data_IF_007869678361
#
_entry.id   IF_007869678361
#
_cell.length_a   1.000
_cell.length_b   1.000
_cell.length_c   1.000
_cell.angle_alpha   90.00
_cell.angle_beta   90.00
_cell.angle_gamma   90.00
#
_symmetry.space_group_name_H-M   'P 1'
#
loop_
_entity.id
_entity.type
_entity.pdbx_description
1 polymer ?
2 non-polymer ?
3 non-polymer ?
4 water ?
#
# COMPACT_ATOMS: atom_id res chain seq x y z
N UNK A 16 -5.88 17.42 -27.51
CA UNK A 16 -4.52 17.80 -27.06
C UNK A 16 -3.82 16.66 -26.32
N UNK A 17 -4.61 15.69 -25.88
CA UNK A 17 -4.16 14.55 -25.04
C UNK A 17 -3.35 14.99 -23.81
N UNK A 18 -4.04 15.55 -22.80
CA UNK A 18 -3.36 15.95 -21.57
C UNK A 18 -2.91 14.73 -20.77
N UNK A 19 -1.86 14.90 -19.96
CA UNK A 19 -1.32 13.81 -19.14
C UNK A 19 -1.21 14.18 -17.66
N UNK A 20 -1.13 13.16 -16.82
CA UNK A 20 -0.95 13.32 -15.39
C UNK A 20 0.45 12.82 -15.01
N UNK A 21 1.22 13.64 -14.30
CA UNK A 21 2.50 13.22 -13.77
C UNK A 21 2.33 12.76 -12.32
N UNK A 22 2.50 11.46 -12.09
CA UNK A 22 2.39 10.88 -10.75
C UNK A 22 3.77 10.72 -10.12
N UNK A 23 3.93 11.28 -8.92
CA UNK A 23 5.21 11.30 -8.23
C UNK A 23 5.12 10.60 -6.87
N UNK A 24 6.06 9.69 -6.62
CA UNK A 24 6.20 9.05 -5.32
C UNK A 24 7.61 9.18 -4.79
N UNK A 25 7.78 10.01 -3.77
CA UNK A 25 9.09 10.23 -3.15
C UNK A 25 9.28 9.37 -1.92
N UNK A 26 10.18 8.40 -2.03
CA UNK A 26 10.58 7.57 -0.90
C UNK A 26 11.75 8.18 -0.17
N UNK A 27 12.24 7.49 0.85
CA UNK A 27 13.37 7.96 1.66
C UNK A 27 14.70 8.04 0.90
N UNK A 28 14.79 7.30 -0.22
CA UNK A 28 16.01 7.28 -1.03
C UNK A 28 15.75 7.12 -2.54
N UNK A 29 14.51 7.34 -2.97
CA UNK A 29 14.13 7.20 -4.37
C UNK A 29 12.94 8.07 -4.76
N UNK A 30 12.88 8.45 -6.04
CA UNK A 30 11.69 9.10 -6.60
C UNK A 30 11.13 8.25 -7.75
N UNK A 31 10.02 7.56 -7.48
CA UNK A 31 9.31 6.81 -8.50
C UNK A 31 8.31 7.73 -9.20
N UNK A 32 8.23 7.62 -10.52
CA UNK A 32 7.28 8.43 -11.28
C UNK A 32 6.63 7.70 -12.46
N UNK A 33 5.42 8.11 -12.78
CA UNK A 33 4.70 7.62 -13.96
C UNK A 33 4.00 8.78 -14.66
N UNK A 34 3.76 8.62 -15.96
CA UNK A 34 3.01 9.59 -16.75
C UNK A 34 1.81 8.90 -17.39
N UNK A 35 0.62 9.31 -16.98
CA UNK A 35 -0.62 8.67 -17.42
C UNK A 35 -1.48 9.59 -18.28
N UNK A 36 -2.06 9.03 -19.33
CA UNK A 36 -3.00 9.75 -20.19
C UNK A 36 -4.28 10.04 -19.40
N UNK A 37 -4.77 11.27 -19.49
CA UNK A 37 -5.96 11.69 -18.75
C UNK A 37 -7.20 10.89 -19.16
N UNK A 38 -7.35 10.65 -20.46
CA UNK A 38 -8.53 9.99 -21.02
C UNK A 38 -8.63 8.49 -20.67
N UNK A 39 -7.49 7.80 -20.67
CA UNK A 39 -7.47 6.34 -20.53
C UNK A 39 -6.80 5.83 -19.26
N UNK A 40 -5.95 6.68 -18.67
CA UNK A 40 -5.09 6.30 -17.53
C UNK A 40 -4.06 5.22 -17.90
N UNK A 41 -3.68 5.20 -19.18
CA UNK A 41 -2.61 4.33 -19.66
C UNK A 41 -1.26 4.95 -19.32
N UNK A 42 -0.34 4.11 -18.84
CA UNK A 42 1.02 4.56 -18.53
C UNK A 42 1.78 4.80 -19.84
N UNK A 43 2.28 6.02 -20.03
CA UNK A 43 2.99 6.39 -21.24
C UNK A 43 4.50 6.47 -21.01
N UNK A 44 4.88 6.63 -19.74
CA UNK A 44 6.28 6.65 -19.33
C UNK A 44 6.40 6.30 -17.85
N UNK A 45 7.41 5.49 -17.51
CA UNK A 45 7.66 5.11 -16.12
C UNK A 45 9.16 5.12 -15.83
N UNK A 46 9.52 5.49 -14.59
CA UNK A 46 10.92 5.55 -14.20
C UNK A 46 11.15 5.61 -12.69
N UNK A 47 12.42 5.69 -12.31
CA UNK A 47 12.83 5.76 -10.91
C UNK A 47 14.20 6.44 -10.74
N UNK A 48 14.22 7.55 -10.01
CA UNK A 48 15.45 8.25 -9.68
C UNK A 48 15.99 7.71 -8.36
N UNK A 49 16.86 6.71 -8.45
CA UNK A 49 17.33 5.96 -7.28
C UNK A 49 18.66 6.51 -6.74
N UNK A 50 19.00 6.08 -5.53
CA UNK A 50 20.24 6.48 -4.88
C UNK A 50 20.25 7.94 -4.45
N UNK A 51 19.12 8.39 -3.89
CA UNK A 51 18.97 9.79 -3.46
C UNK A 51 19.81 10.10 -2.22
N UNK A 52 20.17 11.38 -2.08
CA UNK A 52 21.01 11.88 -0.98
C UNK A 52 22.48 11.43 -1.02
N UNK A 53 22.73 10.27 -1.61
CA UNK A 53 24.09 9.80 -1.87
C UNK A 53 24.66 10.57 -3.07
N UNK A 54 25.98 10.56 -3.22
CA UNK A 54 26.64 11.27 -4.33
C UNK A 54 26.43 10.57 -5.67
N UNK A 55 26.25 9.26 -5.65
CA UNK A 55 25.89 8.51 -6.85
C UNK A 55 24.37 8.35 -6.99
N UNK A 56 23.81 9.06 -7.97
CA UNK A 56 22.37 9.03 -8.22
C UNK A 56 22.10 8.78 -9.71
N UNK A 57 21.20 7.84 -9.99
CA UNK A 57 20.91 7.43 -11.37
C UNK A 57 19.41 7.40 -11.69
N UNK A 58 19.08 7.86 -12.89
CA UNK A 58 17.70 7.90 -13.37
C UNK A 58 17.49 6.81 -14.42
N UNK A 59 16.51 5.93 -14.18
CA UNK A 59 16.23 4.81 -15.07
C UNK A 59 14.86 4.93 -15.74
N UNK A 60 14.84 5.58 -16.91
CA UNK A 60 13.60 5.74 -17.69
C UNK A 60 13.30 4.47 -18.47
N UNK A 61 12.11 3.90 -18.20
CA UNK A 61 11.61 2.68 -18.87
C UNK A 61 12.50 1.44 -18.73
N UNK A 62 13.36 1.44 -17.71
CA UNK A 62 14.24 0.31 -17.43
C UNK A 62 15.38 0.13 -18.42
N UNK A 63 15.86 1.23 -18.98
CA UNK A 63 16.96 1.20 -19.95
C UNK A 63 17.94 2.37 -19.78
N UNK A 64 19.23 2.06 -19.99
CA UNK A 64 20.32 3.05 -19.97
C UNK A 64 20.27 4.04 -18.80
N UNK A 65 20.79 3.63 -17.61
CA UNK A 65 20.88 4.52 -16.45
C UNK A 65 21.81 5.71 -16.72
N UNK A 66 21.30 6.91 -16.48
CA UNK A 66 22.07 8.14 -16.68
C UNK A 66 22.32 8.87 -15.36
N UNK A 67 23.57 9.31 -15.17
CA UNK A 67 23.97 10.03 -13.96
C UNK A 67 24.18 11.52 -14.23
N UNK A 71 23.14 14.70 -5.51
CA UNK A 71 21.98 15.32 -6.14
C UNK A 71 20.74 15.22 -5.25
N UNK A 72 20.19 16.37 -4.88
CA UNK A 72 19.02 16.43 -3.99
C UNK A 72 17.70 16.08 -4.69
N UNK A 73 16.60 16.14 -3.92
CA UNK A 73 15.26 15.83 -4.44
C UNK A 73 14.83 16.71 -5.60
N UNK A 74 15.21 17.99 -5.57
CA UNK A 74 14.90 18.92 -6.65
C UNK A 74 15.76 18.66 -7.90
N UNK A 75 17.01 18.24 -7.68
CA UNK A 75 17.92 17.90 -8.78
C UNK A 75 17.40 16.73 -9.61
N UNK A 76 16.88 15.71 -8.93
CA UNK A 76 16.36 14.51 -9.59
C UNK A 76 15.07 14.79 -10.37
N UNK A 77 14.24 15.68 -9.84
CA UNK A 77 12.99 16.05 -10.49
C UNK A 77 13.25 17.01 -11.66
N UNK A 78 14.27 17.85 -11.51
CA UNK A 78 14.69 18.75 -12.59
C UNK A 78 15.22 17.98 -13.78
N UNK A 79 15.83 16.83 -13.51
CA UNK A 79 16.29 15.91 -14.54
C UNK A 79 15.11 15.27 -15.27
N UNK A 80 14.12 14.82 -14.51
CA UNK A 80 12.88 14.26 -15.05
C UNK A 80 12.15 15.29 -15.90
N UNK A 81 12.05 16.52 -15.40
CA UNK A 81 11.40 17.62 -16.11
C UNK A 81 12.09 17.94 -17.44
N UNK A 82 13.42 17.89 -17.44
CA UNK A 82 14.22 18.10 -18.65
C UNK A 82 14.12 16.91 -19.62
N UNK A 83 13.88 15.71 -19.07
CA UNK A 83 13.67 14.52 -19.88
C UNK A 83 12.30 14.50 -20.56
N UNK A 84 11.32 15.14 -19.92
CA UNK A 84 10.00 15.34 -20.53
C UNK A 84 10.01 16.52 -21.49
N UNK A 85 10.90 17.48 -21.24
CA UNK A 85 11.07 18.66 -22.10
C UNK A 85 11.70 18.30 -23.45
N UNK A 86 12.61 17.33 -23.42
CA UNK A 86 13.26 16.83 -24.63
C UNK A 86 12.41 15.78 -25.35
N UNK A 87 11.39 15.29 -24.66
CA UNK A 87 10.43 14.33 -25.23
C UNK A 87 9.14 15.05 -25.64
N UNK A 88 9.14 16.36 -25.45
CA UNK A 88 8.02 17.24 -25.81
C UNK A 88 6.69 16.88 -25.11
N UNK A 89 6.78 16.55 -23.81
CA UNK A 89 5.61 16.20 -23.01
C UNK A 89 5.28 17.25 -21.95
N UNK A 90 6.24 18.13 -21.66
CA UNK A 90 6.09 19.18 -20.64
C UNK A 90 4.86 20.06 -20.88
N UNK A 91 4.53 20.26 -22.15
CA UNK A 91 3.38 21.08 -22.54
C UNK A 91 2.05 20.35 -22.36
N UNK A 92 2.12 19.03 -22.17
CA UNK A 92 0.92 18.20 -22.01
C UNK A 92 0.56 17.88 -20.55
N UNK A 93 1.48 18.18 -19.64
CA UNK A 93 1.27 17.91 -18.21
C UNK A 93 0.23 18.87 -17.61
N UNK A 94 -1.00 18.39 -17.51
CA UNK A 94 -2.11 19.20 -17.01
C UNK A 94 -2.31 19.07 -15.49
N UNK A 95 -1.87 17.94 -14.94
CA UNK A 95 -2.01 17.65 -13.52
C UNK A 95 -0.78 16.92 -12.98
N UNK A 96 -0.45 17.17 -11.71
CA UNK A 96 0.61 16.42 -11.03
C UNK A 96 0.08 15.78 -9.75
N UNK A 97 0.22 14.47 -9.65
CA UNK A 97 -0.24 13.73 -8.48
C UNK A 97 0.90 13.36 -7.55
N UNK A 98 0.71 13.66 -6.27
CA UNK A 98 1.72 13.35 -5.25
C UNK A 98 1.22 12.29 -4.27
N UNK A 99 2.07 11.31 -4.01
CA UNK A 99 1.79 10.29 -3.01
C UNK A 99 2.32 10.74 -1.66
N UNK A 100 1.42 10.84 -0.69
CA UNK A 100 1.80 11.23 0.67
C UNK A 100 1.64 10.02 1.59
N UNK A 101 2.69 9.72 2.35
CA UNK A 101 2.71 8.56 3.23
C UNK A 101 1.70 8.63 4.38
N UNK A 102 1.53 9.82 4.96
CA UNK A 102 0.72 9.98 6.17
C UNK A 102 -0.04 11.30 6.19
N UNK A 103 -1.36 11.22 6.36
CA UNK A 103 -2.20 12.41 6.41
C UNK A 103 -2.81 12.67 7.78
N UNK A 104 -2.32 11.94 8.78
CA UNK A 104 -2.84 12.01 10.15
C UNK A 104 -4.36 11.95 10.20
N UNK A 105 -4.95 12.79 11.04
CA UNK A 105 -6.40 12.89 11.13
C UNK A 105 -6.91 14.09 10.32
N UNK A 106 -5.98 14.83 9.72
CA UNK A 106 -6.30 16.07 9.02
C UNK A 106 -6.79 15.85 7.58
N UNK A 107 -6.38 14.73 6.98
CA UNK A 107 -6.76 14.45 5.61
C UNK A 107 -7.62 13.19 5.49
N UNK A 108 -8.83 13.38 4.97
CA UNK A 108 -9.81 12.30 4.83
C UNK A 108 -10.04 11.95 3.36
N UNK A 109 -9.42 12.72 2.47
CA UNK A 109 -9.50 12.48 1.02
C UNK A 109 -8.39 13.23 0.28
N UNK A 110 -8.29 12.97 -1.03
CA UNK A 110 -7.31 13.66 -1.88
C UNK A 110 -7.70 15.11 -2.08
N UNK A 111 -6.72 16.00 -1.99
CA UNK A 111 -6.95 17.44 -2.06
C UNK A 111 -6.05 18.15 -3.07
N UNK A 112 -6.51 19.31 -3.53
CA UNK A 112 -5.69 20.21 -4.34
C UNK A 112 -4.68 20.88 -3.41
N UNK A 113 -3.40 20.79 -3.78
CA UNK A 113 -2.32 21.35 -2.98
C UNK A 113 -2.31 22.89 -3.03
N UNK A 114 -2.29 23.49 -1.85
CA UNK A 114 -2.11 24.94 -1.66
C UNK A 114 -1.08 25.10 -0.55
N UNK A 115 -0.80 26.35 -0.17
CA UNK A 115 0.06 26.63 0.98
C UNK A 115 -0.51 26.06 2.29
N UNK A 116 -1.84 26.08 2.41
CA UNK A 116 -2.54 25.54 3.57
C UNK A 116 -2.32 24.03 3.71
N UNK A 117 -2.49 23.31 2.60
CA UNK A 117 -2.30 21.86 2.56
C UNK A 117 -0.87 21.49 2.93
N UNK A 118 0.11 22.23 2.37
CA UNK A 118 1.52 22.00 2.67
C UNK A 118 1.78 22.18 4.17
N UNK A 119 1.27 23.28 4.73
CA UNK A 119 1.37 23.55 6.17
C UNK A 119 0.79 22.40 7.00
N UNK A 120 -0.35 21.87 6.54
CA UNK A 120 -1.03 20.80 7.25
C UNK A 120 -0.37 19.43 7.11
N UNK A 121 0.25 19.17 5.95
CA UNK A 121 1.06 17.96 5.76
C UNK A 121 2.29 18.00 6.68
N UNK A 122 2.87 19.19 6.86
CA UNK A 122 4.00 19.38 7.77
C UNK A 122 3.62 19.13 9.24
N UNK A 123 2.38 19.46 9.60
CA UNK A 123 1.86 19.21 10.94
C UNK A 123 1.83 17.72 11.31
N UNK A 124 1.42 16.89 10.34
CA UNK A 124 1.28 15.44 10.56
C UNK A 124 2.56 14.66 10.24
N UNK A 125 3.58 15.36 9.76
CA UNK A 125 4.85 14.73 9.36
C UNK A 125 5.64 14.03 10.49
N UNK A 126 5.45 14.46 11.77
CA UNK A 126 6.01 13.67 12.87
C UNK A 126 5.49 12.22 12.97
N UNK A 127 4.33 11.95 12.38
CA UNK A 127 3.75 10.60 12.38
C UNK A 127 4.48 9.65 11.43
N UNK A 128 5.21 10.23 10.46
CA UNK A 128 6.07 9.48 9.56
C UNK A 128 7.25 10.34 9.12
N UNK A 129 8.23 10.56 10.04
CA UNK A 129 9.34 11.51 9.83
C UNK A 129 10.24 11.16 8.65
N UNK A 130 10.29 9.89 8.27
CA UNK A 130 11.10 9.46 7.14
C UNK A 130 10.49 9.92 5.82
N UNK A 131 9.36 9.31 5.46
CA UNK A 131 8.78 9.47 4.12
C UNK A 131 8.06 10.81 3.88
N UNK A 132 7.38 11.33 4.90
CA UNK A 132 6.60 12.56 4.74
C UNK A 132 7.40 13.82 4.37
N UNK A 133 8.59 13.96 4.94
CA UNK A 133 9.47 15.08 4.59
C UNK A 133 10.02 14.94 3.17
N UNK A 134 10.19 13.70 2.71
CA UNK A 134 10.57 13.42 1.33
C UNK A 134 9.45 13.79 0.36
N UNK A 135 8.20 13.55 0.77
CA UNK A 135 7.03 13.94 -0.01
C UNK A 135 6.91 15.45 -0.14
N UNK A 136 7.19 16.17 0.94
CA UNK A 136 7.18 17.64 0.95
C UNK A 136 8.31 18.21 0.10
N UNK A 137 9.44 17.52 0.08
CA UNK A 137 10.58 17.88 -0.78
C UNK A 137 10.20 17.70 -2.25
N UNK A 138 9.42 16.66 -2.54
CA UNK A 138 8.91 16.42 -3.89
C UNK A 138 7.86 17.43 -4.31
N UNK A 139 7.08 17.92 -3.35
CA UNK A 139 6.08 18.96 -3.60
C UNK A 139 6.75 20.31 -3.87
N UNK A 140 7.71 20.67 -3.01
CA UNK A 140 8.46 21.91 -3.13
C UNK A 140 9.19 22.01 -4.48
N UNK A 141 9.77 20.89 -4.91
CA UNK A 141 10.49 20.80 -6.18
C UNK A 141 9.55 20.89 -7.39
N UNK A 142 8.42 20.19 -7.32
CA UNK A 142 7.45 20.16 -8.42
C UNK A 142 6.72 21.50 -8.60
N UNK A 143 6.55 22.23 -7.50
CA UNK A 143 5.99 23.58 -7.55
C UNK A 143 6.96 24.57 -8.21
N UNK A 144 8.26 24.37 -7.96
CA UNK A 144 9.32 25.18 -8.58
C UNK A 144 9.41 24.93 -10.09
N UNK A 145 9.28 23.68 -10.50
CA UNK A 145 9.44 23.28 -11.90
C UNK A 145 8.16 23.45 -12.71
N UNK A 146 7.02 23.27 -12.05
CA UNK A 146 5.72 23.40 -12.72
C UNK A 146 4.80 24.33 -11.93
N UNK A 147 5.06 25.65 -11.97
CA UNK A 147 4.27 26.60 -11.17
C UNK A 147 2.85 26.81 -11.69
N UNK A 148 2.61 26.49 -12.96
CA UNK A 148 1.30 26.71 -13.57
C UNK A 148 0.43 25.45 -13.61
N UNK A 149 0.97 24.34 -13.11
CA UNK A 149 0.25 23.06 -13.14
C UNK A 149 -0.43 22.76 -11.81
N UNK A 150 -1.71 22.42 -11.88
CA UNK A 150 -2.47 21.94 -10.71
C UNK A 150 -1.80 20.70 -10.11
N UNK A 151 -1.67 20.69 -8.78
CA UNK A 151 -1.03 19.57 -8.09
C UNK A 151 -1.93 19.04 -6.97
N UNK A 152 -2.02 17.71 -6.88
CA UNK A 152 -2.90 17.07 -5.89
C UNK A 152 -2.14 16.13 -4.97
N UNK A 153 -2.63 16.00 -3.74
CA UNK A 153 -2.04 15.09 -2.76
C UNK A 153 -2.96 13.90 -2.51
N UNK A 154 -2.38 12.70 -2.60
CA UNK A 154 -3.13 11.47 -2.35
C UNK A 154 -2.46 10.70 -1.21
N UNK A 155 -3.23 10.38 -0.19
CA UNK A 155 -2.71 9.87 1.08
C UNK A 155 -2.92 8.37 1.26
N UNK A 156 -1.91 7.70 1.81
CA UNK A 156 -2.00 6.29 2.18
C UNK A 156 -3.03 6.03 3.28
N UNK A 157 -3.22 7.03 4.13
CA UNK A 157 -4.01 6.87 5.35
C UNK A 157 -5.48 7.26 5.21
N UNK A 158 -5.78 8.12 4.24
CA UNK A 158 -7.07 8.83 4.18
C UNK A 158 -8.31 7.93 4.11
N UNK A 159 -8.19 6.80 3.42
CA UNK A 159 -9.30 5.86 3.26
C UNK A 159 -9.75 5.23 4.58
N UNK A 160 -8.81 5.09 5.52
CA UNK A 160 -9.11 4.46 6.82
C UNK A 160 -9.60 5.44 7.88
N UNK A 161 -9.83 6.69 7.48
CA UNK A 161 -10.32 7.71 8.43
C UNK A 161 -11.81 7.55 8.77
N UNK A 162 -12.49 6.67 8.05
CA UNK A 162 -13.89 6.34 8.34
C UNK A 162 -14.03 5.35 9.51
N UNK A 163 -12.91 4.86 10.02
CA UNK A 163 -12.90 3.91 11.13
C UNK A 163 -13.52 4.49 12.41
N UNK A 164 -14.40 3.70 13.03
CA UNK A 164 -15.01 4.05 14.31
C UNK A 164 -13.95 4.03 15.41
N UNK A 165 -14.15 4.84 16.48
CA UNK A 165 -13.19 4.85 17.60
C UNK A 165 -12.91 3.47 18.20
N UNK A 166 -13.94 2.63 18.28
CA UNK A 166 -13.77 1.25 18.77
C UNK A 166 -12.79 0.44 17.90
N UNK A 167 -12.69 0.81 16.63
CA UNK A 167 -11.79 0.13 15.70
C UNK A 167 -10.37 0.70 15.70
N UNK A 168 -10.24 2.00 15.97
CA UNK A 168 -8.92 2.64 15.87
C UNK A 168 -8.21 2.93 17.20
N UNK A 169 -8.94 2.88 18.31
CA UNK A 169 -8.33 3.09 19.63
C UNK A 169 -7.50 1.89 20.06
N UNK A 170 -6.37 2.17 20.71
CA UNK A 170 -5.59 1.14 21.39
C UNK A 170 -5.98 1.10 22.86
N UNK A 171 -5.61 0.00 23.52
CA UNK A 171 -5.96 -0.22 24.92
C UNK A 171 -5.14 0.60 25.91
N UNK A 172 -4.30 1.50 25.40
CA UNK A 172 -3.44 2.33 26.24
C UNK A 172 -4.26 3.42 26.97
N UNK A 173 -3.65 4.06 28.00
CA UNK A 173 -4.33 5.17 28.68
C UNK A 173 -4.75 6.27 27.70
N UNK A 174 -5.90 6.88 28.00
CA UNK A 174 -6.53 7.87 27.13
C UNK A 174 -5.64 9.05 26.72
N UNK A 175 -4.75 9.46 27.62
CA UNK A 175 -3.82 10.57 27.36
C UNK A 175 -2.91 10.36 26.15
N UNK A 176 -2.54 9.10 25.90
CA UNK A 176 -1.72 8.75 24.75
C UNK A 176 -2.43 9.01 23.42
N UNK A 177 -3.75 8.89 23.42
CA UNK A 177 -4.56 9.20 22.24
C UNK A 177 -4.93 10.68 22.14
N UNK A 178 -5.31 11.28 23.27
CA UNK A 178 -5.80 12.66 23.28
C UNK A 178 -4.69 13.70 23.09
N UNK A 179 -3.55 13.50 23.75
CA UNK A 179 -2.45 14.46 23.68
C UNK A 179 -1.39 14.08 22.64
N UNK A 180 -1.06 12.80 22.54
CA UNK A 180 -0.01 12.33 21.62
C UNK A 180 -0.55 11.89 20.26
N UNK A 181 -1.85 11.60 20.19
CA UNK A 181 -2.48 11.21 18.93
C UNK A 181 -2.25 9.75 18.53
N UNK A 182 -1.84 8.93 19.49
CA UNK A 182 -1.63 7.50 19.27
C UNK A 182 -2.96 6.79 18.98
N UNK A 183 -3.07 6.26 17.78
CA UNK A 183 -4.26 5.55 17.30
C UNK A 183 -3.92 4.79 16.03
N UNK A 184 -4.79 3.85 15.66
CA UNK A 184 -4.66 3.13 14.39
C UNK A 184 -4.92 4.09 13.23
N UNK A 185 -4.02 4.06 12.24
CA UNK A 185 -4.22 4.83 11.02
C UNK A 185 -4.46 3.93 9.82
N UNK A 186 -3.67 2.87 9.71
CA UNK A 186 -3.76 1.95 8.59
C UNK A 186 -3.13 2.49 7.32
N UNK A 187 -2.70 1.59 6.44
CA UNK A 187 -2.03 1.99 5.20
C UNK A 187 -2.53 1.19 4.01
N UNK A 188 -1.88 1.35 2.85
CA UNK A 188 -2.36 0.81 1.57
C UNK A 188 -3.78 1.28 1.25
N UNK A 189 -4.16 2.42 1.83
CA UNK A 189 -5.52 2.96 1.72
C UNK A 189 -5.95 3.28 0.31
N UNK A 190 -5.03 3.81 -0.48
CA UNK A 190 -5.25 4.12 -1.89
C UNK A 190 -5.53 2.82 -2.66
N UNK A 191 -4.72 1.80 -2.38
CA UNK A 191 -4.91 0.46 -2.96
C UNK A 191 -6.24 -0.14 -2.52
N UNK A 192 -6.50 -0.13 -1.21
CA UNK A 192 -7.73 -0.68 -0.64
C UNK A 192 -8.98 -0.02 -1.21
N UNK A 193 -8.93 1.30 -1.37
CA UNK A 193 -10.04 2.04 -2.00
C UNK A 193 -10.23 1.61 -3.44
N UNK A 194 -9.17 1.69 -4.24
CA UNK A 194 -9.22 1.33 -5.66
C UNK A 194 -9.76 -0.09 -5.88
N UNK A 195 -9.16 -1.06 -5.21
CA UNK A 195 -9.55 -2.46 -5.32
C UNK A 195 -11.01 -2.66 -4.94
N UNK A 196 -11.44 -2.01 -3.85
CA UNK A 196 -12.83 -2.11 -3.41
C UNK A 196 -13.81 -1.57 -4.47
N UNK A 197 -13.45 -0.44 -5.10
CA UNK A 197 -14.29 0.16 -6.15
C UNK A 197 -14.43 -0.78 -7.34
N UNK A 198 -13.33 -1.42 -7.72
CA UNK A 198 -13.33 -2.37 -8.84
C UNK A 198 -14.15 -3.62 -8.54
N UNK A 199 -14.17 -4.01 -7.25
CA UNK A 199 -14.87 -5.22 -6.82
C UNK A 199 -16.38 -5.14 -6.97
N UNK A 200 -16.95 -3.95 -6.77
CA UNK A 200 -18.40 -3.75 -6.95
C UNK A 200 -18.82 -3.96 -8.40
N UNK A 201 -17.91 -3.62 -9.32
CA UNK A 201 -18.12 -3.84 -10.75
C UNK A 201 -18.00 -5.32 -11.09
N UNK A 202 -16.89 -5.93 -10.70
CA UNK A 202 -16.60 -7.34 -10.99
C UNK A 202 -17.62 -8.29 -10.35
N UNK A 203 -17.98 -8.02 -9.10
CA UNK A 203 -18.88 -8.91 -8.35
C UNK A 203 -20.36 -8.51 -8.47
N UNK A 204 -20.62 -7.48 -9.26
CA UNK A 204 -21.97 -6.89 -9.40
C UNK A 204 -22.61 -6.65 -8.03
N UNK A 205 -21.96 -5.80 -7.24
CA UNK A 205 -22.44 -5.44 -5.92
C UNK A 205 -22.82 -3.97 -5.87
N UNK A 206 -23.83 -3.68 -5.04
CA UNK A 206 -24.17 -2.30 -4.72
C UNK A 206 -23.18 -1.84 -3.65
N UNK A 207 -22.45 -0.76 -3.96
CA UNK A 207 -21.45 -0.20 -3.06
C UNK A 207 -22.01 0.04 -1.66
N UNK A 208 -23.21 0.61 -1.59
CA UNK A 208 -23.84 1.01 -0.33
C UNK A 208 -24.49 -0.15 0.45
N UNK A 209 -24.49 -1.34 -0.14
CA UNK A 209 -24.99 -2.54 0.52
C UNK A 209 -24.03 -3.70 0.24
N UNK A 210 -22.88 -3.67 0.89
CA UNK A 210 -21.80 -4.62 0.60
C UNK A 210 -20.82 -4.81 1.76
N UNK A 211 -20.21 -5.99 1.81
CA UNK A 211 -19.16 -6.30 2.78
C UNK A 211 -18.00 -7.00 2.11
N UNK A 212 -16.87 -6.30 2.04
CA UNK A 212 -15.66 -6.84 1.41
C UNK A 212 -14.50 -6.97 2.38
N UNK A 213 -13.68 -7.98 2.15
CA UNK A 213 -12.37 -8.07 2.78
C UNK A 213 -11.33 -7.98 1.66
N UNK A 214 -10.45 -6.98 1.75
CA UNK A 214 -9.38 -6.83 0.78
C UNK A 214 -8.07 -7.23 1.44
N UNK A 215 -7.43 -8.24 0.85
CA UNK A 215 -6.11 -8.67 1.30
C UNK A 215 -5.06 -8.11 0.37
N UNK A 216 -4.41 -7.04 0.80
CA UNK A 216 -3.29 -6.47 0.06
C UNK A 216 -2.01 -7.16 0.50
N UNK A 217 -1.54 -8.07 -0.34
CA UNK A 217 -0.35 -8.86 -0.02
C UNK A 217 0.80 -8.49 -0.95
N UNK A 218 1.75 -7.73 -0.40
CA UNK A 218 2.97 -7.37 -1.10
C UNK A 218 4.13 -7.54 -0.15
N UNK A 219 5.19 -6.79 -0.37
CA UNK A 219 6.33 -6.79 0.55
C UNK A 219 5.90 -6.25 1.92
N UNK A 220 5.10 -5.18 1.90
CA UNK A 220 4.31 -4.76 3.05
C UNK A 220 2.89 -5.27 2.83
N UNK A 221 2.24 -5.75 3.89
CA UNK A 221 0.94 -6.37 3.75
C UNK A 221 -0.08 -5.91 4.78
N UNK A 222 -1.32 -5.70 4.33
CA UNK A 222 -2.40 -5.30 5.20
C UNK A 222 -3.75 -5.86 4.73
N UNK A 223 -4.63 -6.10 5.69
CA UNK A 223 -6.00 -6.48 5.42
C UNK A 223 -6.87 -5.24 5.67
N UNK A 224 -7.97 -5.13 4.92
CA UNK A 224 -8.95 -4.07 5.17
C UNK A 224 -10.37 -4.60 4.98
N UNK A 225 -11.23 -4.31 5.96
CA UNK A 225 -12.65 -4.61 5.86
C UNK A 225 -13.38 -3.37 5.35
N UNK A 226 -14.15 -3.55 4.28
CA UNK A 226 -14.89 -2.44 3.67
C UNK A 226 -16.39 -2.70 3.73
N UNK A 227 -17.06 -2.00 4.64
CA UNK A 227 -18.52 -2.09 4.78
C UNK A 227 -19.21 -0.93 4.07
N UNK A 228 -20.11 -1.27 3.16
CA UNK A 228 -20.89 -0.28 2.39
C UNK A 228 -20.04 0.84 1.79
N UNK A 229 -18.88 0.45 1.23
CA UNK A 229 -17.98 1.38 0.58
C UNK A 229 -16.98 2.08 1.50
N UNK A 230 -17.13 1.85 2.81
CA UNK A 230 -16.27 2.51 3.80
C UNK A 230 -15.37 1.52 4.53
N UNK A 231 -14.10 1.92 4.71
CA UNK A 231 -13.15 1.18 5.52
C UNK A 231 -13.59 1.18 6.98
N UNK A 232 -13.75 -0.01 7.54
CA UNK A 232 -14.22 -0.15 8.93
C UNK A 232 -13.21 -0.84 9.86
N UNK A 233 -12.30 -1.62 9.26
CA UNK A 233 -11.18 -2.20 9.99
C UNK A 233 -10.00 -2.42 9.04
N UNK A 234 -8.79 -2.25 9.55
CA UNK A 234 -7.58 -2.50 8.78
C UNK A 234 -6.46 -2.99 9.71
N UNK A 235 -5.54 -3.78 9.17
CA UNK A 235 -4.62 -4.57 10.02
C UNK A 235 -3.39 -3.81 10.52
N UNK A 236 -2.89 -2.88 9.70
CA UNK A 236 -1.78 -2.02 10.13
C UNK A 236 -2.30 -0.99 11.13
N UNK A 237 -1.41 -0.49 11.99
CA UNK A 237 -1.82 0.41 13.05
C UNK A 237 -1.41 1.86 12.85
N UNK A 238 -0.80 2.43 13.88
CA UNK A 238 -0.23 3.77 13.81
C UNK A 238 0.92 3.78 12.81
N UNK A 239 1.63 2.65 12.77
CA UNK A 239 2.74 2.43 11.85
C UNK A 239 2.44 1.21 10.98
N UNK A 240 3.21 1.02 9.88
CA UNK A 240 3.03 -0.18 9.04
C UNK A 240 3.54 -1.48 9.67
N UNK A 241 3.87 -1.45 10.96
CA UNK A 241 4.45 -2.61 11.64
C UNK A 241 3.44 -3.61 12.24
N UNK A 242 2.21 -3.14 12.50
CA UNK A 242 1.19 -3.99 13.11
C UNK A 242 0.49 -4.90 12.10
N UNK A 243 -0.03 -6.03 12.59
CA UNK A 243 -0.91 -6.88 11.81
C UNK A 243 -0.25 -8.11 11.23
N UNK A 244 -0.33 -8.24 9.92
CA UNK A 244 0.21 -9.39 9.20
C UNK A 244 1.73 -9.47 9.30
N UNK A 245 2.24 -10.69 9.34
CA UNK A 245 3.66 -10.94 9.09
C UNK A 245 3.92 -10.63 7.62
N UNK A 246 5.05 -9.99 7.34
CA UNK A 246 5.35 -9.52 5.98
C UNK A 246 6.71 -10.03 5.49
N UNK A 247 7.26 -9.38 4.47
CA UNK A 247 8.55 -9.75 3.90
C UNK A 247 9.67 -9.72 4.94
N UNK A 248 9.88 -8.54 5.53
CA UNK A 248 10.86 -8.36 6.58
C UNK A 248 10.23 -7.87 7.90
N UNK A 249 8.90 -7.78 7.91
CA UNK A 249 8.18 -7.31 9.10
C UNK A 249 7.50 -8.43 9.86
N UNK A 250 7.63 -8.40 11.18
CA UNK A 250 7.13 -9.47 12.07
C UNK A 250 5.61 -9.52 12.13
N UNK A 251 4.97 -8.37 12.03
CA UNK A 251 3.55 -8.23 12.27
C UNK A 251 3.24 -8.27 13.76
N UNK A 252 2.00 -8.59 14.11
CA UNK A 252 1.57 -8.69 15.51
C UNK A 252 2.62 -9.40 16.36
N UNK A 253 3.06 -8.72 17.42
CA UNK A 253 4.02 -9.30 18.35
C UNK A 253 3.71 -8.91 19.80
N UNK A 254 3.68 -9.91 20.67
CA UNK A 254 3.46 -9.73 22.10
C UNK A 254 4.47 -8.74 22.67
N UNK A 255 3.97 -7.63 23.22
CA UNK A 255 4.82 -6.59 23.80
C UNK A 255 5.61 -7.10 25.01
N UNK A 256 5.01 -8.04 25.74
CA UNK A 256 5.69 -8.69 26.87
C UNK A 256 6.86 -9.54 26.43
N UNK A 257 6.71 -10.22 25.29
CA UNK A 257 7.78 -11.00 24.69
C UNK A 257 8.95 -10.10 24.27
N UNK A 258 8.63 -8.93 23.73
CA UNK A 258 9.62 -7.93 23.35
C UNK A 258 10.35 -7.37 24.56
N UNK A 259 9.60 -7.18 25.65
CA UNK A 259 10.16 -6.72 26.92
C UNK A 259 11.02 -7.79 27.58
N UNK A 260 10.67 -9.06 27.31
CA UNK A 260 11.41 -10.22 27.82
C UNK A 260 12.75 -10.36 27.10
N UNK A 261 12.74 -10.10 25.79
CA UNK A 261 13.94 -10.17 24.96
C UNK A 261 14.96 -9.09 25.39
N UNK A 262 14.45 -7.87 25.61
CA UNK A 262 15.28 -6.73 26.00
C UNK A 262 16.14 -7.01 27.24
N UNK A 263 15.59 -7.77 28.18
CA UNK A 263 16.31 -8.15 29.40
C UNK A 263 17.40 -9.19 29.11
N UNK A 264 17.08 -10.14 28.23
CA UNK A 264 17.99 -11.25 27.90
C UNK A 264 19.12 -10.86 26.94
N UNK A 265 18.85 -9.93 26.03
CA UNK A 265 19.80 -9.55 24.99
C UNK A 265 20.52 -8.24 25.29
N UNK A 266 19.89 -7.40 26.12
CA UNK A 266 20.42 -6.08 26.43
C UNK A 266 20.19 -5.09 25.30
N UNK A 267 19.14 -5.32 24.51
CA UNK A 267 18.77 -4.45 23.40
C UNK A 267 17.76 -3.41 23.85
N UNK A 268 17.85 -2.22 23.27
CA UNK A 268 16.88 -1.15 23.54
C UNK A 268 15.64 -1.28 22.66
N UNK A 269 14.74 -0.31 22.76
CA UNK A 269 13.51 -0.32 21.99
C UNK A 269 13.78 -0.02 20.52
N UNK A 270 14.73 0.89 20.26
CA UNK A 270 15.14 1.24 18.89
C UNK A 270 15.87 0.09 18.21
N UNK A 271 16.68 -0.64 18.98
CA UNK A 271 17.38 -1.82 18.50
C UNK A 271 16.40 -2.88 18.02
N UNK A 272 15.32 -3.07 18.78
CA UNK A 272 14.32 -4.08 18.47
C UNK A 272 13.33 -3.62 17.40
N UNK A 273 13.18 -2.31 17.24
CA UNK A 273 12.32 -1.76 16.19
C UNK A 273 12.89 -2.04 14.80
N UNK A 274 14.22 -1.95 14.69
CA UNK A 274 14.92 -2.27 13.45
C UNK A 274 14.84 -3.76 13.12
N UNK A 275 14.93 -4.60 14.15
CA UNK A 275 14.81 -6.04 14.00
C UNK A 275 13.40 -6.42 13.52
N UNK A 276 12.39 -5.83 14.16
CA UNK A 276 10.98 -6.04 13.80
C UNK A 276 10.68 -5.59 12.37
N UNK A 277 11.32 -4.52 11.93
CA UNK A 277 11.05 -3.92 10.63
C UNK A 277 11.90 -4.45 9.47
N UNK A 278 13.18 -4.69 9.71
CA UNK A 278 14.13 -5.00 8.64
C UNK A 278 14.60 -6.45 8.60
N UNK A 279 14.58 -7.12 9.75
CA UNK A 279 15.19 -8.45 9.87
C UNK A 279 14.18 -9.60 10.10
N UNK A 280 12.91 -9.23 10.33
CA UNK A 280 11.89 -10.20 10.72
C UNK A 280 11.11 -10.78 9.53
N UNK A 281 9.87 -11.19 9.78
CA UNK A 281 8.96 -11.66 8.75
C UNK A 281 9.37 -12.95 8.07
N UNK A 282 9.08 -13.06 6.78
CA UNK A 282 9.44 -14.23 5.98
C UNK A 282 10.95 -14.47 5.98
N UNK A 283 11.72 -13.39 5.86
CA UNK A 283 13.18 -13.44 5.93
C UNK A 283 13.66 -13.93 7.30
N UNK A 284 12.96 -13.50 8.35
CA UNK A 284 13.33 -13.82 9.72
C UNK A 284 13.21 -15.29 10.09
N UNK A 285 12.05 -15.88 9.77
CA UNK A 285 11.78 -17.29 10.09
C UNK A 285 12.58 -18.25 9.22
N UNK A 286 12.56 -18.01 7.91
CA UNK A 286 13.23 -18.88 6.94
C UNK A 286 14.75 -18.75 6.99
N UNK A 287 15.23 -17.53 7.25
CA UNK A 287 16.67 -17.23 7.26
C UNK A 287 17.26 -17.30 5.87
N UNK A 288 16.40 -17.14 4.86
CA UNK A 288 16.78 -17.29 3.46
C UNK A 288 16.40 -16.06 2.64
N UNK A 289 15.09 -15.84 2.50
CA UNK A 289 14.58 -14.78 1.63
C UNK A 289 13.25 -14.20 2.08
N UNK A 290 13.00 -12.96 1.66
CA UNK A 290 11.69 -12.32 1.80
C UNK A 290 10.84 -12.58 0.56
N UNK A 291 11.46 -13.19 -0.45
CA UNK A 291 10.80 -13.51 -1.71
C UNK A 291 10.16 -14.89 -1.64
N UNK A 292 8.87 -14.95 -1.91
CA UNK A 292 8.11 -16.21 -1.83
C UNK A 292 8.48 -17.22 -2.89
N UNK A 293 8.91 -16.74 -4.06
CA UNK A 293 9.35 -17.61 -5.15
C UNK A 293 10.52 -18.49 -4.71
N UNK A 294 11.45 -17.88 -3.97
CA UNK A 294 12.58 -18.58 -3.39
C UNK A 294 12.13 -19.59 -2.33
N UNK A 295 11.20 -19.16 -1.47
CA UNK A 295 10.73 -19.99 -0.36
C UNK A 295 9.87 -21.19 -0.79
N UNK A 296 9.05 -20.98 -1.82
CA UNK A 296 8.23 -22.05 -2.40
C UNK A 296 9.10 -23.17 -2.95
N UNK A 297 10.13 -22.78 -3.71
CA UNK A 297 11.09 -23.72 -4.28
C UNK A 297 11.84 -24.47 -3.20
N UNK A 298 12.25 -23.74 -2.16
CA UNK A 298 12.96 -24.32 -1.01
C UNK A 298 12.11 -25.34 -0.25
N UNK A 299 10.83 -25.04 -0.10
CA UNK A 299 9.88 -25.97 0.54
C UNK A 299 9.78 -27.27 -0.25
N UNK A 300 9.64 -27.17 -1.57
CA UNK A 300 9.63 -28.34 -2.45
C UNK A 300 10.98 -29.07 -2.43
N UNK A 301 12.06 -28.29 -2.27
CA UNK A 301 13.41 -28.85 -2.12
C UNK A 301 13.66 -29.43 -0.73
N UNK A 302 12.66 -29.37 0.14
CA UNK A 302 12.71 -30.02 1.45
C UNK A 302 13.08 -29.15 2.62
N UNK A 303 13.28 -27.85 2.39
CA UNK A 303 13.66 -26.92 3.45
C UNK A 303 12.49 -26.64 4.40
N UNK A 304 12.71 -26.90 5.68
CA UNK A 304 11.63 -26.85 6.68
C UNK A 304 11.32 -25.43 7.17
N UNK A 305 12.36 -24.62 7.37
CA UNK A 305 12.18 -23.24 7.83
C UNK A 305 11.49 -22.34 6.80
N UNK A 306 11.62 -22.68 5.53
CA UNK A 306 10.89 -21.98 4.46
C UNK A 306 9.42 -22.40 4.47
N UNK A 307 9.18 -23.68 4.75
CA UNK A 307 7.82 -24.20 4.90
C UNK A 307 7.11 -23.52 6.06
N UNK A 308 7.80 -23.42 7.21
CA UNK A 308 7.23 -22.82 8.41
C UNK A 308 6.94 -21.33 8.24
N UNK A 309 7.83 -20.63 7.53
CA UNK A 309 7.67 -19.20 7.25
C UNK A 309 6.40 -18.94 6.46
N UNK A 310 6.15 -19.77 5.44
CA UNK A 310 4.97 -19.67 4.60
C UNK A 310 3.71 -20.05 5.38
N UNK A 311 3.80 -21.13 6.16
CA UNK A 311 2.68 -21.61 6.96
C UNK A 311 2.24 -20.60 8.01
N UNK A 312 3.21 -19.92 8.62
CA UNK A 312 2.96 -18.87 9.60
C UNK A 312 2.37 -17.64 8.91
N UNK A 313 2.92 -17.32 7.74
CA UNK A 313 2.44 -16.23 6.88
C UNK A 313 0.96 -16.43 6.55
N UNK A 314 0.62 -17.65 6.12
CA UNK A 314 -0.76 -18.02 5.76
C UNK A 314 -1.69 -18.02 6.99
N UNK A 315 -1.22 -18.62 8.08
CA UNK A 315 -2.00 -18.68 9.32
C UNK A 315 -2.39 -17.29 9.80
N UNK A 316 -1.44 -16.36 9.77
CA UNK A 316 -1.67 -14.99 10.22
C UNK A 316 -2.54 -14.18 9.26
N UNK A 317 -2.50 -14.52 7.97
CA UNK A 317 -3.39 -13.92 6.98
C UNK A 317 -4.82 -14.39 7.18
N UNK A 318 -4.99 -15.70 7.36
CA UNK A 318 -6.30 -16.29 7.60
C UNK A 318 -6.93 -15.69 8.86
N UNK A 319 -6.11 -15.59 9.91
CA UNK A 319 -6.49 -15.04 11.21
C UNK A 319 -7.03 -13.62 11.08
N UNK A 320 -6.35 -12.79 10.30
CA UNK A 320 -6.76 -11.40 10.15
C UNK A 320 -7.94 -11.20 9.20
N UNK A 321 -8.00 -11.97 8.11
CA UNK A 321 -9.16 -11.94 7.22
C UNK A 321 -10.44 -12.26 7.99
N UNK A 322 -10.39 -13.32 8.81
CA UNK A 322 -11.55 -13.73 9.60
C UNK A 322 -11.87 -12.71 10.69
N UNK A 323 -10.83 -12.20 11.35
CA UNK A 323 -10.99 -11.17 12.37
C UNK A 323 -11.62 -9.89 11.86
N UNK A 324 -11.17 -9.47 10.67
CA UNK A 324 -11.70 -8.26 10.01
C UNK A 324 -13.15 -8.41 9.57
N UNK A 325 -13.54 -9.65 9.24
CA UNK A 325 -14.92 -9.96 8.83
C UNK A 325 -15.96 -9.66 9.91
N UNK A 326 -15.51 -9.60 11.17
CA UNK A 326 -16.38 -9.26 12.30
C UNK A 326 -16.86 -7.80 12.31
N UNK A 327 -16.22 -6.95 11.50
CA UNK A 327 -16.67 -5.57 11.33
C UNK A 327 -17.70 -5.45 10.21
N UNK A 328 -18.02 -6.56 9.57
CA UNK A 328 -19.05 -6.61 8.53
C UNK A 328 -20.33 -7.25 9.06
N UNK A 329 -21.45 -6.89 8.43
CA UNK A 329 -22.73 -7.53 8.76
C UNK A 329 -23.00 -8.69 7.82
N UNK A 330 -22.51 -8.57 6.59
CA UNK A 330 -22.60 -9.64 5.60
C UNK A 330 -21.32 -9.65 4.75
N UNK A 331 -20.73 -10.83 4.60
CA UNK A 331 -19.51 -10.99 3.79
C UNK A 331 -19.86 -11.41 2.37
N UNK A 332 -19.53 -10.55 1.41
CA UNK A 332 -19.85 -10.79 0.00
C UNK A 332 -18.65 -11.26 -0.81
N UNK A 333 -17.47 -10.74 -0.47
CA UNK A 333 -16.26 -11.06 -1.24
C UNK A 333 -14.95 -10.90 -0.49
N UNK A 334 -14.01 -11.78 -0.81
CA UNK A 334 -12.62 -11.63 -0.38
C UNK A 334 -11.76 -11.38 -1.62
N UNK A 335 -11.02 -10.27 -1.61
CA UNK A 335 -10.26 -9.85 -2.77
C UNK A 335 -8.76 -9.84 -2.49
N UNK A 336 -8.01 -10.55 -3.33
CA UNK A 336 -6.56 -10.58 -3.23
C UNK A 336 -5.94 -9.57 -4.19
N UNK A 337 -4.91 -8.87 -3.69
CA UNK A 337 -4.23 -7.87 -4.49
C UNK A 337 -2.79 -7.68 -4.01
N UNK A 338 -2.02 -6.89 -4.76
CA UNK A 338 -0.60 -6.68 -4.45
C UNK A 338 0.25 -7.77 -5.07
N UNK A 339 1.57 -7.59 -5.02
CA UNK A 339 2.52 -8.53 -5.61
C UNK A 339 2.24 -10.00 -5.33
N UNK A 340 2.03 -10.32 -4.06
CA UNK A 340 1.78 -11.69 -3.63
C UNK A 340 0.34 -12.11 -3.93
N UNK A 341 -0.61 -11.23 -3.63
CA UNK A 341 -2.03 -11.49 -3.88
C UNK A 341 -2.37 -11.72 -5.35
N UNK A 342 -1.60 -11.10 -6.24
CA UNK A 342 -1.84 -11.19 -7.67
C UNK A 342 -1.18 -12.40 -8.33
N UNK A 343 -0.01 -12.79 -7.81
CA UNK A 343 0.86 -13.74 -8.49
C UNK A 343 1.09 -15.10 -7.80
N UNK A 344 0.87 -15.16 -6.49
CA UNK A 344 1.11 -16.39 -5.75
C UNK A 344 -0.10 -17.31 -5.71
N UNK A 345 -0.10 -18.30 -6.60
CA UNK A 345 -1.13 -19.32 -6.65
C UNK A 345 -1.17 -20.11 -5.33
N UNK A 346 0.02 -20.43 -4.80
CA UNK A 346 0.14 -21.19 -3.55
C UNK A 346 -0.49 -20.48 -2.34
N UNK A 347 -0.13 -19.23 -2.12
CA UNK A 347 -0.63 -18.47 -0.96
C UNK A 347 -2.15 -18.36 -0.98
N UNK A 348 -2.71 -18.02 -2.14
CA UNK A 348 -4.16 -17.93 -2.29
C UNK A 348 -4.85 -19.25 -1.96
N UNK A 349 -4.32 -20.36 -2.48
CA UNK A 349 -4.85 -21.70 -2.19
C UNK A 349 -4.83 -22.00 -0.70
N UNK A 350 -3.68 -21.79 -0.07
CA UNK A 350 -3.51 -22.08 1.35
C UNK A 350 -4.36 -21.18 2.26
N UNK A 351 -4.40 -19.88 1.96
CA UNK A 351 -5.22 -18.93 2.71
C UNK A 351 -6.70 -19.28 2.62
N UNK A 352 -7.18 -19.55 1.41
CA UNK A 352 -8.58 -19.94 1.20
C UNK A 352 -8.93 -21.27 1.88
N UNK A 353 -8.02 -22.24 1.80
CA UNK A 353 -8.22 -23.54 2.46
C UNK A 353 -8.14 -23.43 3.99
N UNK A 354 -7.48 -22.37 4.46
CA UNK A 354 -7.41 -22.07 5.89
C UNK A 354 -8.68 -21.36 6.39
N UNK A 355 -9.61 -21.09 5.47
CA UNK A 355 -10.84 -20.36 5.81
C UNK A 355 -12.11 -21.13 5.45
N UNK A 356 -12.05 -22.46 5.60
CA UNK A 356 -13.22 -23.32 5.41
C UNK A 356 -14.35 -22.98 6.36
N UNK A 357 -14.01 -22.40 7.51
CA UNK A 357 -14.98 -21.98 8.52
C UNK A 357 -15.95 -20.91 7.99
N UNK A 358 -15.48 -20.11 7.02
CA UNK A 358 -16.32 -19.12 6.36
C UNK A 358 -16.99 -19.71 5.11
N UNK A 359 -16.82 -21.02 4.91
CA UNK A 359 -17.46 -21.74 3.80
C UNK A 359 -16.89 -21.44 2.43
N UNK A 360 -15.60 -21.11 2.38
CA UNK A 360 -14.92 -20.82 1.11
C UNK A 360 -14.62 -22.10 0.34
N UNK A 361 -14.88 -22.05 -0.97
CA UNK A 361 -14.56 -23.15 -1.87
C UNK A 361 -13.67 -22.61 -2.99
N UNK A 362 -12.52 -23.24 -3.15
CA UNK A 362 -11.55 -22.83 -4.17
C UNK A 362 -11.80 -23.52 -5.51
N UNK A 363 -11.65 -22.76 -6.59
CA UNK A 363 -11.61 -23.30 -7.93
C UNK A 363 -10.14 -23.36 -8.33
N UNK A 364 -9.55 -24.55 -8.21
CA UNK A 364 -8.10 -24.74 -8.34
C UNK A 364 -7.56 -24.29 -9.70
N UNK A 365 -8.25 -24.68 -10.77
CA UNK A 365 -7.83 -24.31 -12.13
C UNK A 365 -7.92 -22.81 -12.37
N UNK A 366 -8.97 -22.17 -11.87
CA UNK A 366 -9.11 -20.71 -11.96
C UNK A 366 -8.04 -19.99 -11.14
N UNK A 367 -7.70 -20.56 -9.98
CA UNK A 367 -6.65 -20.01 -9.13
C UNK A 367 -5.26 -20.13 -9.75
N UNK A 368 -5.11 -21.07 -10.68
CA UNK A 368 -3.84 -21.29 -11.38
C UNK A 368 -3.57 -20.28 -12.49
N UNK A 369 -4.62 -19.61 -12.95
CA UNK A 369 -4.50 -18.57 -14.00
C UNK A 369 -3.51 -17.49 -13.58
N UNK A 370 -2.57 -17.13 -14.48
CA UNK A 370 -1.59 -16.07 -14.20
C UNK A 370 -2.23 -14.68 -14.18
N UNK A 371 -1.50 -13.70 -13.66
CA UNK A 371 -2.05 -12.36 -13.43
C UNK A 371 -2.48 -11.61 -14.70
N UNK A 372 -1.98 -12.05 -15.85
CA UNK A 372 -2.32 -11.46 -17.16
C UNK A 372 -3.82 -11.48 -17.43
N UNK A 373 -4.53 -12.39 -16.75
CA UNK A 373 -5.99 -12.51 -16.85
C UNK A 373 -6.72 -11.44 -16.03
N UNK A 374 -5.95 -10.60 -15.33
CA UNK A 374 -6.47 -9.44 -14.62
C UNK A 374 -7.53 -9.74 -13.58
N UNK A 375 -8.62 -8.97 -13.63
CA UNK A 375 -9.70 -9.09 -12.67
C UNK A 375 -10.47 -10.40 -12.91
N UNK A 376 -10.34 -11.32 -11.96
CA UNK A 376 -10.80 -12.70 -12.16
C UNK A 376 -11.34 -13.34 -10.88
N UNK A 377 -12.30 -14.25 -11.05
CA UNK A 377 -12.87 -15.02 -9.94
C UNK A 377 -12.06 -16.29 -9.74
N UNK A 378 -11.67 -16.57 -8.49
CA UNK A 378 -10.90 -17.78 -8.18
C UNK A 378 -11.64 -18.79 -7.31
N UNK A 379 -12.86 -18.43 -6.90
CA UNK A 379 -13.70 -19.33 -6.10
C UNK A 379 -14.66 -20.13 -6.97
N UNK A 380 -15.02 -21.32 -6.50
CA UNK A 380 -16.00 -22.18 -7.17
C UNK A 380 -17.42 -21.71 -6.86
N UNK A 381 -18.39 -22.24 -7.60
CA UNK A 381 -19.81 -21.87 -7.43
C UNK A 381 -20.42 -22.10 -6.04
N UNK A 382 -20.19 -23.29 -5.44
CA UNK A 382 -20.75 -23.54 -4.09
C UNK A 382 -20.18 -22.68 -2.96
N UNK A 383 -19.15 -21.88 -3.25
CA UNK A 383 -18.55 -21.00 -2.26
C UNK A 383 -19.58 -19.99 -1.72
N UNK A 384 -19.63 -19.87 -0.39
CA UNK A 384 -20.55 -18.94 0.26
C UNK A 384 -20.10 -17.50 0.06
N UNK A 385 -18.80 -17.33 -0.18
CA UNK A 385 -18.20 -16.02 -0.38
C UNK A 385 -17.36 -16.05 -1.66
N UNK A 386 -17.53 -15.03 -2.50
CA UNK A 386 -16.78 -14.90 -3.74
C UNK A 386 -15.32 -14.55 -3.44
N UNK A 387 -14.40 -15.24 -4.10
CA UNK A 387 -12.98 -14.92 -4.00
C UNK A 387 -12.47 -14.47 -5.36
N UNK A 388 -11.68 -13.40 -5.35
CA UNK A 388 -11.23 -12.78 -6.57
C UNK A 388 -9.84 -12.19 -6.46
N UNK A 389 -9.18 -12.07 -7.62
CA UNK A 389 -7.95 -11.31 -7.74
C UNK A 389 -8.27 -10.04 -8.52
N UNK A 390 -7.89 -8.90 -7.96
CA UNK A 390 -7.98 -7.64 -8.67
C UNK A 390 -6.63 -6.95 -8.58
N UNK A 391 -5.93 -6.83 -9.74
CA UNK A 391 -4.65 -6.14 -9.75
C UNK A 391 -4.80 -4.71 -9.28
N UNK A 392 -3.92 -4.29 -8.37
CA UNK A 392 -3.98 -2.94 -7.83
C UNK A 392 -3.15 -1.98 -8.68
N UNK A 393 -3.64 -0.75 -8.80
CA UNK A 393 -2.97 0.29 -9.57
C UNK A 393 -3.08 1.62 -8.83
N UNK A 394 -2.07 1.88 -8.00
CA UNK A 394 -2.08 3.05 -7.11
C UNK A 394 -1.83 4.34 -7.88
N UNK A 395 -0.99 4.29 -8.90
CA UNK A 395 -0.75 5.43 -9.80
C UNK A 395 -2.01 5.84 -10.55
N UNK A 396 -2.85 4.86 -10.90
CA UNK A 396 -4.12 5.14 -11.60
C UNK A 396 -5.11 5.83 -10.68
N UNK A 397 -5.22 5.36 -9.44
CA UNK A 397 -6.12 5.97 -8.46
C UNK A 397 -5.69 7.39 -8.13
N UNK A 398 -4.38 7.60 -8.01
CA UNK A 398 -3.82 8.94 -7.86
C UNK A 398 -4.22 9.81 -9.05
N UNK A 399 -4.01 9.28 -10.27
CA UNK A 399 -4.38 9.98 -11.50
C UNK A 399 -5.88 10.25 -11.59
N UNK A 400 -6.69 9.25 -11.24
CA UNK A 400 -8.15 9.40 -11.27
C UNK A 400 -8.66 10.44 -10.27
N UNK A 401 -8.00 10.51 -9.12
CA UNK A 401 -8.27 11.56 -8.15
C UNK A 401 -7.86 12.92 -8.69
N UNK A 402 -6.70 12.96 -9.35
CA UNK A 402 -6.18 14.18 -9.96
C UNK A 402 -7.10 14.66 -11.08
N UNK A 403 -7.55 13.74 -11.93
CA UNK A 403 -8.44 14.05 -13.05
C UNK A 403 -9.77 14.63 -12.56
N UNK A 404 -10.37 13.99 -11.55
CA UNK A 404 -11.62 14.47 -10.97
C UNK A 404 -11.46 15.84 -10.32
N UNK A 405 -10.33 16.06 -9.66
CA UNK A 405 -10.02 17.36 -9.05
C UNK A 405 -9.56 18.39 -10.10
N UNK A 406 -9.41 17.95 -11.34
CA UNK A 406 -9.02 18.83 -12.45
C UNK A 406 -10.12 19.77 -12.90
N UNK A 407 -11.36 19.40 -12.61
CA UNK A 407 -12.54 20.17 -13.00
C UNK A 407 -12.86 21.32 -12.05
N UNK A 408 -12.18 21.35 -10.90
CA UNK A 408 -12.43 22.31 -9.84
C UNK A 408 -11.97 23.73 -10.22
N UNK A 409 -12.76 24.72 -9.82
CA UNK A 409 -12.39 26.12 -9.96
C UNK A 409 -12.08 26.68 -8.58
N UNK A 410 -10.79 26.92 -8.31
CA UNK A 410 -10.34 27.42 -7.01
C UNK A 410 -9.39 28.61 -7.15
#
# INVERSE_FOLDING_TARGET
MRGSHHHHHHGMASNEFPVVLVINCGSSSIKFSVLDVATCDVLMAGIADGMNTENAFLSINGDKPINLAHSNYEDALKAIAFELEKRDLTDSVALIGHRIAHGGELFTQSVIITDEIIDNIRRVSPLAPLHNYANLSGIDAARHLFPAVRQVAVFDTSFHQTLAPEAYLYGLPWEYFSSLGVRRYGFHGTSHRYVSRRAYELLDLDEKDSGLIVAHLGNGASICAVRNGQSVDTSMGMTPLEGLMMGTRSGDVDFGAMAWIAKETGQTLSDLERVVNKESGLLGISGLSSDLRVLEKAWHEGHERARLAIKTFVHRIARHIAGHAASLHRLDGIIFTGGIGENSVLIRQLVIEHLGVLGLTLDVEMNKQPNSHGERIISANPSQVICAVIPTNEEKMIALDAIHLGNVKA
#
